data_IF_524047917173
#
_entry.id   IF_524047917173
#
_cell.length_a   1.000
_cell.length_b   1.000
_cell.length_c   1.000
_cell.angle_alpha   90.00
_cell.angle_beta   90.00
_cell.angle_gamma   90.00
#
_symmetry.space_group_name_H-M   'P 1'
#
loop_
_entity.id
_entity.type
_entity.pdbx_description
1 polymer ?
#
# COMPACT_ATOMS: atom_id res chain seq x y z
N UNK A 1 14.81 -2.05 -10.02
CA UNK A 1 14.03 -1.65 -11.37
C UNK A 1 12.88 -1.20 -10.93
N UNK A 2 12.19 -0.10 -11.65
CA UNK A 2 10.61 0.39 -11.45
C UNK A 2 9.38 -0.57 -11.70
N UNK A 3 8.13 -0.85 -11.04
CA UNK A 3 7.49 -1.66 -11.89
C UNK A 3 6.62 -0.41 -12.49
N UNK A 4 5.80 -0.70 -13.94
CA UNK A 4 5.21 0.27 -14.61
C UNK A 4 4.46 1.26 -14.14
N UNK A 5 3.86 1.65 -12.71
CA UNK A 5 3.49 2.25 -12.22
C UNK A 5 4.18 3.32 -11.38
N UNK A 6 5.47 3.44 -11.52
CA UNK A 6 6.06 4.80 -11.01
C UNK A 6 6.32 4.01 -9.67
N UNK A 7 6.52 3.57 -8.61
CA UNK A 7 7.07 2.55 -7.26
C UNK A 7 7.93 2.21 -7.40
N UNK A 8 9.27 2.38 -6.71
CA UNK A 8 10.51 1.16 -6.52
C UNK A 8 9.85 -0.19 -6.11
N UNK A 9 10.54 -1.25 -6.80
CA UNK A 9 10.56 -2.56 -6.46
C UNK A 9 11.13 -2.92 -4.70
N UNK A 10 12.09 -1.86 -4.72
CA UNK A 10 13.15 -2.33 -3.54
C UNK A 10 12.63 -1.64 -2.26
N UNK A 11 11.47 -1.31 -1.13
CA UNK A 11 10.85 -1.22 -0.23
C UNK A 11 11.73 -1.91 0.28
N UNK A 12 12.57 -3.08 0.21
CA UNK A 12 12.76 -4.50 1.54
C UNK A 12 14.21 -3.13 1.81
N UNK A 13 14.74 -2.08 1.19
CA UNK A 13 16.25 -1.82 1.83
C UNK A 13 15.19 -1.13 2.83
N UNK A 14 14.11 -0.71 3.55
CA UNK A 14 13.85 0.04 4.58
C UNK A 14 13.55 -0.90 5.82
N UNK A 15 14.42 -1.83 6.53
CA UNK A 15 13.82 -2.72 7.22
C UNK A 15 13.55 -1.91 8.60
N UNK A 16 13.36 -0.70 8.28
CA UNK A 16 13.05 -0.50 9.91
C UNK A 16 11.88 0.95 9.89
N UNK A 17 11.29 0.78 8.45
CA UNK A 17 10.27 1.70 7.72
C UNK A 17 9.05 0.93 8.64
N UNK A 18 8.31 1.71 10.05
CA UNK A 18 7.23 1.39 10.82
C UNK A 18 5.84 2.44 10.20
N UNK A 19 6.08 3.25 9.42
CA UNK A 19 4.73 4.35 9.10
C UNK A 19 5.23 4.30 7.52
N UNK A 20 4.28 4.41 6.29
CA UNK A 20 4.62 4.95 5.21
C UNK A 20 3.33 5.42 4.56
N UNK A 21 3.31 6.57 4.24
CA UNK A 21 2.38 7.42 3.79
C UNK A 21 2.63 8.32 2.38
N UNK A 22 1.95 7.08 1.88
CA UNK A 22 1.59 7.17 0.22
C UNK A 22 0.53 7.73 -0.11
N UNK A 23 -0.04 8.75 0.63
CA UNK A 23 -1.37 9.25 0.01
C UNK A 23 -1.12 10.33 -1.15
N UNK A 24 -2.02 10.39 -1.99
CA UNK A 24 -2.06 11.50 -3.13
C UNK A 24 -0.98 11.41 -4.19
N UNK A 25 -1.08 10.12 -4.38
CA UNK A 25 0.14 9.72 -5.74
C UNK A 25 -0.96 8.51 -6.61
N UNK A 26 -0.19 8.68 -7.77
CA UNK A 26 -1.27 8.08 -9.24
C UNK A 26 -0.95 6.70 -9.67
N UNK A 27 -0.27 5.86 -8.22
CA UNK A 27 0.21 4.81 -8.78
C UNK A 27 -1.28 3.65 -9.11
N UNK A 28 -1.11 2.29 -9.53
CA UNK A 28 -2.40 1.30 -10.31
C UNK A 28 -1.88 0.73 -9.23
N UNK A 29 -1.32 0.00 -8.60
CA UNK A 29 -0.88 -0.91 -7.65
C UNK A 29 0.56 -0.76 -6.48
N UNK A 30 0.51 -0.85 -5.26
CA UNK A 30 1.53 -1.32 -4.35
C UNK A 30 2.76 -2.20 -4.60
N UNK A 31 4.09 -2.32 -4.91
CA UNK A 31 5.02 -3.32 -5.49
C UNK A 31 4.73 -4.25 -4.00
N UNK A 32 4.49 -5.83 -4.58
CA UNK A 32 4.23 -7.14 -4.06
C UNK A 32 5.68 -6.86 -2.82
N UNK A 33 6.78 -6.53 -2.48
CA UNK A 33 7.71 -5.97 -1.85
C UNK A 33 7.10 -5.40 -0.83
N UNK A 34 6.07 -4.41 -0.44
CA UNK A 34 5.29 -4.50 0.80
C UNK A 34 5.16 -5.16 1.92
N UNK A 35 4.85 -6.14 1.31
CA UNK A 35 4.84 -7.07 1.97
C UNK A 35 5.76 -7.69 3.02
N UNK A 36 7.10 -7.34 2.67
CA UNK A 36 8.39 -7.53 3.37
C UNK A 36 8.53 -6.43 4.47
N UNK A 37 8.10 -5.76 4.58
CA UNK A 37 8.35 -4.49 5.44
C UNK A 37 7.79 -4.80 7.02
N UNK A 38 8.89 -5.61 7.12
CA UNK A 38 8.49 -6.33 8.90
C UNK A 38 8.41 -5.34 9.67
N UNK A 39 8.89 -4.24 9.70
CA UNK A 39 8.63 -3.05 10.91
C UNK A 39 7.38 -2.20 10.59
N UNK A 40 7.30 -2.31 9.30
CA UNK A 40 5.53 -1.07 8.97
C UNK A 40 4.19 -1.71 10.14
N UNK A 41 3.81 -0.68 10.13
CA UNK A 41 2.84 -0.55 11.19
C UNK A 41 1.04 0.40 10.81
N UNK A 42 1.83 1.42 9.98
CA UNK A 42 1.36 2.14 9.31
C UNK A 42 0.96 2.39 8.22
N UNK A 43 0.30 2.20 7.23
CA UNK A 43 -0.08 2.54 5.43
C UNK A 43 -1.27 3.38 5.09
N UNK A 44 -0.73 4.66 4.83
CA UNK A 44 -1.43 5.69 4.34
C UNK A 44 -1.97 5.65 2.78
N UNK A 45 -2.89 5.62 2.40
CA UNK A 45 -3.19 5.43 0.96
C UNK A 45 -4.53 6.50 0.57
N UNK A 46 -4.16 7.27 1.47
CA UNK A 46 -5.33 8.28 1.48
C UNK A 46 -5.48 9.47 -0.49
N UNK A 47 -6.27 9.35 -0.91
CA UNK A 47 -6.60 9.80 -2.11
C UNK A 47 -5.71 9.33 -2.97
N UNK A 48 -5.66 8.34 -3.36
CA UNK A 48 -4.73 7.25 -4.25
C UNK A 48 -5.86 6.94 -4.93
N UNK A 49 -6.78 7.98 -5.90
CA UNK A 49 -7.80 7.91 -6.90
C UNK A 49 -7.32 6.83 -8.23
N UNK A 50 -6.03 6.26 -8.23
CA UNK A 50 -5.91 5.48 -9.48
C UNK A 50 -5.45 3.82 -9.04
N UNK A 51 -5.23 3.86 -7.40
CA UNK A 51 -5.28 2.64 -7.10
C UNK A 51 -6.08 1.80 -7.49
N UNK A 52 -5.95 0.39 -8.22
CA UNK A 52 -6.88 -0.37 -8.32
C UNK A 52 -6.74 -1.66 -7.60
N UNK A 53 -5.86 -2.42 -7.28
CA UNK A 53 -5.32 -2.92 -5.97
C UNK A 53 -4.23 -2.86 -4.80
N UNK A 54 -4.67 -4.08 -3.93
CA UNK A 54 -3.48 -3.88 -2.76
C UNK A 54 -2.92 -5.53 -2.62
N UNK A 55 -1.63 -5.44 -2.68
CA UNK A 55 -0.83 -7.36 -2.90
C UNK A 55 -1.21 -7.38 -0.93
N UNK A 56 -0.55 -8.43 -0.76
CA UNK A 56 -0.59 -8.97 0.63
C UNK A 56 0.03 -7.84 1.47
N UNK A 57 -0.31 -7.74 2.75
CA UNK A 57 0.19 -6.33 3.39
C UNK A 57 1.30 -7.21 4.39
N UNK A 58 2.37 -6.08 5.04
CA UNK A 58 3.17 -6.91 6.19
C UNK A 58 2.36 -7.00 7.11
N UNK A 59 2.76 -8.76 7.70
CA UNK A 59 1.68 -9.10 8.85
C UNK A 59 2.00 -8.42 10.66
N UNK A 60 2.84 -7.27 10.43
CA UNK A 60 2.82 -6.45 11.27
C UNK A 60 2.20 -5.31 11.25
N UNK A 61 1.55 -5.37 10.31
CA UNK A 61 0.47 -4.12 9.82
C UNK A 61 -0.83 -3.99 10.59
N UNK A 62 -0.73 -2.81 11.25
CA UNK A 62 -1.97 -2.13 12.29
C UNK A 62 -2.61 -1.91 11.61
N UNK A 63 -2.60 -0.69 11.11
CA UNK A 63 -3.03 0.48 10.38
C UNK A 63 -3.17 0.73 9.13
N UNK A 64 -3.99 0.37 8.61
CA UNK A 64 -4.32 0.88 6.89
C UNK A 64 -5.54 2.12 6.75
N UNK A 65 -4.66 3.31 6.23
CA UNK A 65 -5.82 4.24 6.39
C UNK A 65 -6.29 4.25 4.54
N UNK A 66 -7.45 4.35 3.86
CA UNK A 66 -7.93 4.00 2.55
C UNK A 66 -9.38 5.04 2.41
N UNK A 67 -9.07 6.55 2.25
CA UNK A 67 -9.52 7.44 1.99
C UNK A 67 -9.34 8.15 0.47
N UNK A 68 -10.85 7.89 -0.13
CA UNK A 68 -10.85 8.24 -1.64
C UNK A 68 -9.90 7.63 -2.70
N UNK A 69 -10.03 6.56 -2.24
CA UNK A 69 -9.66 5.58 -3.38
C UNK A 69 -10.81 5.02 -4.26
N UNK A 70 -11.14 5.57 -5.24
CA UNK A 70 -12.64 5.32 -5.92
C UNK A 70 -12.22 4.15 -6.45
N UNK A 71 -11.45 3.90 -7.61
CA UNK A 71 -10.99 2.52 -8.24
C UNK A 71 -10.79 1.46 -7.54
N UNK A 72 -10.33 1.51 -5.82
CA UNK A 72 -10.31 -0.33 -5.21
C UNK A 72 -11.29 0.01 -4.90
N UNK A 73 -12.70 0.95 -4.80
CA UNK A 73 -13.44 0.33 -3.63
C UNK A 73 -14.81 -0.42 -4.30
N UNK A 74 -14.45 0.16 -6.10
CA UNK A 74 -15.18 -0.95 -7.21
C UNK A 74 -15.13 -2.14 -7.36
N UNK A 75 -13.52 -2.42 -6.74
CA UNK A 75 -13.04 -3.83 -6.39
C UNK A 75 -13.32 -4.38 -5.10
N UNK A 76 -14.59 -4.95 -4.43
CA UNK A 76 -14.74 -5.87 -3.47
C UNK A 76 -13.78 -6.65 -2.91
N UNK A 77 -12.71 -6.15 -2.29
CA UNK A 77 -11.52 -7.29 -1.49
C UNK A 77 -11.85 -6.59 -0.09
N UNK A 78 -11.82 -5.62 0.29
CA UNK A 78 -11.44 -5.23 1.70
C UNK A 78 -13.02 -5.67 2.35
N UNK A 79 -12.53 -7.44 2.50
CA UNK A 79 -12.73 -8.16 4.23
C UNK A 79 -12.00 -7.57 5.21
N UNK A 80 -12.49 -6.47 5.73
CA UNK A 80 -12.28 -5.85 6.75
C UNK A 80 -12.96 -6.63 8.38
N UNK A 81 -11.22 -7.47 8.37
CA UNK A 81 -11.46 -7.99 9.91
C UNK A 81 -10.15 -7.29 10.42
N UNK A 82 -10.79 -6.43 11.87
CA UNK A 82 -10.34 -6.21 12.67
C UNK A 82 -10.38 -7.44 13.96
#
# INVERSE_FOLDING_TARGET
MLLDDGLPNDLESLPSLEVLNLSRNKFHCLPASISRLSKLRILELSQCTMLKSIPDLPANLRTIEIVGADQLREQKQLKASF
#
